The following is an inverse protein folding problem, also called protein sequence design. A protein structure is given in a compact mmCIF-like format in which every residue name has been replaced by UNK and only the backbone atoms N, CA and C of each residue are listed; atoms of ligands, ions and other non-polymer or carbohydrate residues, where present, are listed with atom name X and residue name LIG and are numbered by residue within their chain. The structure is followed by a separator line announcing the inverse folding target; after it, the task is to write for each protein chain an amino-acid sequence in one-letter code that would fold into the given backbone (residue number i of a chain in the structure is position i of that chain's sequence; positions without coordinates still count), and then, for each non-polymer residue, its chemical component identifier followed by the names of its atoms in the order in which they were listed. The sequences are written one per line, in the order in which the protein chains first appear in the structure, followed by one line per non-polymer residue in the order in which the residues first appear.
data_IF_374889922171
#
_entry.id   IF_374889922171
#
_cell.length_a   1.000
_cell.length_b   1.000
_cell.length_c   1.000
_cell.angle_alpha   90.00
_cell.angle_beta   90.00
_cell.angle_gamma   90.00
#
_symmetry.space_group_name_H-M   'P 1'
#
loop_
_entity.id
_entity.type
_entity.pdbx_description
1 polymer ?
#
# COMPACT_ATOMS: atom_id res chain seq x y z
N UNK A 1 78.42 0.27 -22.65
CA UNK A 1 77.96 -0.13 -22.35
C UNK A 1 76.76 -0.29 -22.49
N UNK A 2 76.02 -1.30 -22.00
CA UNK A 2 75.29 -1.82 -22.81
C UNK A 2 73.75 -1.91 -22.03
N UNK A 3 73.02 -1.16 -22.67
CA UNK A 3 71.74 -0.97 -22.20
C UNK A 3 70.85 -2.52 -22.67
N UNK A 4 70.03 -3.04 -21.04
CA UNK A 4 69.14 -4.25 -21.37
C UNK A 4 68.21 -3.87 -22.72
N UNK A 5 67.81 -4.79 -23.29
CA UNK A 5 66.48 -4.69 -24.21
C UNK A 5 65.50 -4.84 -23.62
N UNK A 6 64.68 -3.47 -23.96
CA UNK A 6 63.41 -3.70 -23.28
C UNK A 6 62.36 -4.68 -23.64
N UNK A 7 62.43 -5.54 -22.39
CA UNK A 7 61.54 -6.83 -22.53
C UNK A 7 60.22 -6.05 -22.79
N UNK A 8 59.85 -7.01 -23.81
CA UNK A 8 58.42 -6.90 -24.72
C UNK A 8 57.42 -6.61 -23.28
N UNK A 9 56.70 -5.80 -23.25
CA UNK A 9 55.76 -5.20 -21.86
C UNK A 9 54.42 -5.97 -23.03
N UNK A 10 54.03 -6.94 -22.49
CA UNK A 10 53.08 -7.86 -22.62
C UNK A 10 51.72 -6.92 -21.68
N UNK A 11 51.26 -5.39 -22.67
CA UNK A 11 50.52 -4.75 -22.23
C UNK A 11 49.79 -5.21 -20.55
N UNK A 12 50.13 -4.62 -19.67
CA UNK A 12 49.83 -4.83 -18.32
C UNK A 12 50.01 -3.67 -17.59
N UNK A 13 48.65 -2.96 -17.89
CA UNK A 13 47.82 -1.54 -17.26
C UNK A 13 47.52 -1.69 -16.12
N UNK A 14 48.44 -1.51 -15.05
CA UNK A 14 48.22 -1.37 -14.03
C UNK A 14 47.96 -0.01 -13.30
N UNK A 15 46.95 0.19 -13.04
CA UNK A 15 46.25 1.54 -12.61
C UNK A 15 45.14 1.66 -10.86
N UNK A 16 46.42 2.71 -10.16
CA UNK A 16 46.11 3.12 -9.33
C UNK A 16 45.42 4.50 -8.92
N UNK A 17 43.93 4.45 -8.84
CA UNK A 17 43.22 5.70 -8.64
C UNK A 17 42.53 5.46 -7.26
N UNK A 18 43.03 5.08 -6.32
CA UNK A 18 42.74 5.07 -4.98
C UNK A 18 42.58 6.52 -4.35
N UNK A 19 42.11 6.84 -3.45
CA UNK A 19 41.52 7.92 -2.82
C UNK A 19 41.67 9.34 -3.29
N UNK A 20 40.41 8.87 -4.08
CA UNK A 20 40.11 10.43 -4.71
C UNK A 20 38.40 10.61 -4.65
N UNK A 21 38.40 11.67 -5.76
CA UNK A 21 36.29 11.79 -4.99
C UNK A 21 35.71 11.43 -6.27
N UNK A 22 36.03 10.39 -6.95
CA UNK A 22 35.36 9.68 -8.22
C UNK A 22 33.88 9.59 -7.51
N UNK A 23 33.24 9.59 -8.40
CA UNK A 23 31.39 9.64 -8.05
C UNK A 23 30.56 9.25 -9.14
N UNK A 24 29.59 8.75 -8.95
CA UNK A 24 28.74 8.00 -10.05
C UNK A 24 28.97 6.24 -9.91
N UNK A 25 28.57 5.97 -11.38
CA UNK A 25 28.78 4.22 -11.48
C UNK A 25 30.13 3.70 -12.00
N UNK A 26 30.29 2.40 -12.00
CA UNK A 26 31.42 2.20 -12.84
C UNK A 26 30.96 1.84 -13.99
N UNK A 27 31.68 2.66 -15.24
CA UNK A 27 30.94 2.68 -16.25
C UNK A 27 31.12 0.65 -17.26
N UNK A 28 30.47 -0.06 -17.91
CA UNK A 28 30.61 -1.24 -18.31
C UNK A 28 31.74 -1.79 -19.42
N UNK A 29 31.84 -0.23 -19.69
CA UNK A 29 33.34 -0.19 -21.11
C UNK A 29 34.24 -0.41 -20.56
N UNK A 30 34.60 -0.39 -18.97
CA UNK A 30 35.48 -1.16 -18.18
C UNK A 30 35.82 -1.99 -17.82
N UNK A 31 34.96 -3.35 -18.13
CA UNK A 31 34.98 -4.20 -18.43
C UNK A 31 35.74 -5.09 -19.44
N UNK A 32 35.36 -4.33 -20.76
CA UNK A 32 36.13 -4.52 -22.04
C UNK A 32 37.36 -4.44 -22.55
N UNK A 33 38.15 -4.05 -21.38
CA UNK A 33 39.32 -3.84 -21.06
C UNK A 33 40.43 -4.81 -20.77
N UNK A 34 40.35 -5.93 -22.08
CA UNK A 34 40.83 -7.01 -21.58
C UNK A 34 42.66 -7.14 -21.01
N UNK A 35 43.18 -6.01 -21.38
CA UNK A 35 44.73 -6.02 -21.12
C UNK A 35 45.00 -5.28 -19.45
N UNK A 36 43.41 -4.82 -19.22
CA UNK A 36 43.87 -3.80 -17.71
C UNK A 36 43.99 -5.81 -16.76
N UNK A 37 44.81 -5.34 -15.81
CA UNK A 37 44.95 -6.40 -15.00
C UNK A 37 44.75 -6.29 -13.34
N UNK A 38 45.33 -4.97 -13.00
CA UNK A 38 45.07 -4.37 -11.88
C UNK A 38 44.24 -2.77 -11.66
N UNK A 39 43.41 -2.49 -11.29
CA UNK A 39 42.81 -1.51 -10.75
C UNK A 39 42.48 -1.07 -9.55
N UNK A 40 43.24 -0.23 -8.79
CA UNK A 40 42.35 0.11 -7.35
C UNK A 40 41.61 1.35 -7.34
N UNK A 41 40.59 1.30 -6.98
CA UNK A 41 39.31 2.27 -6.69
C UNK A 41 38.93 2.55 -5.63
N UNK A 42 40.03 1.97 -4.65
CA UNK A 42 39.42 1.86 -3.24
C UNK A 42 39.17 3.75 -2.76
N UNK A 43 38.62 4.21 -1.53
CA UNK A 43 37.86 4.96 -1.02
C UNK A 43 38.02 6.21 -1.94
N UNK A 44 36.77 5.95 -2.72
CA UNK A 44 36.09 6.80 -2.99
C UNK A 44 34.84 6.97 -3.40
N UNK A 45 34.10 8.00 -4.25
CA UNK A 45 32.75 7.84 -3.65
C UNK A 45 31.82 7.33 -4.75
N UNK A 46 32.14 6.59 -5.27
CA UNK A 46 31.58 5.64 -6.38
C UNK A 46 30.09 4.93 -5.80
N UNK A 47 29.15 5.03 -6.88
CA UNK A 47 27.79 4.45 -6.32
C UNK A 47 27.07 3.30 -7.72
N UNK A 48 26.50 2.38 -7.60
CA UNK A 48 25.34 1.72 -7.63
C UNK A 48 26.19 -0.15 -7.84
N UNK A 49 25.67 -0.61 -9.16
CA UNK A 49 25.75 -1.97 -9.05
C UNK A 49 27.44 -2.04 -9.73
N UNK A 50 28.09 -2.79 -9.26
CA UNK A 50 29.82 -3.12 -10.28
C UNK A 50 28.95 -4.06 -11.20
N UNK A 51 29.69 -3.66 -12.86
CA UNK A 51 29.33 -4.35 -13.81
C UNK A 51 29.77 -5.66 -13.93
N UNK A 52 28.49 -7.08 -13.88
CA UNK A 52 28.80 -7.85 -13.95
C UNK A 52 30.11 -8.50 -15.20
N UNK A 53 30.63 -7.54 -16.04
CA UNK A 53 31.40 -7.78 -17.10
C UNK A 53 33.22 -7.89 -16.05
N UNK A 54 32.84 -6.85 -15.09
CA UNK A 54 34.30 -6.59 -14.35
C UNK A 54 33.90 -7.44 -13.26
N UNK A 55 32.81 -7.92 -12.49
CA UNK A 55 33.17 -8.89 -11.75
C UNK A 55 33.61 -10.59 -12.04
N UNK A 56 32.87 -10.95 -13.46
CA UNK A 56 33.29 -12.10 -14.38
C UNK A 56 35.04 -12.03 -14.24
N UNK A 57 35.71 -11.02 -14.39
CA UNK A 57 37.17 -10.64 -14.81
C UNK A 57 38.20 -11.32 -13.48
N UNK A 58 37.30 -10.93 -12.61
CA UNK A 58 37.99 -11.01 -10.81
C UNK A 58 38.73 -12.49 -10.87
N UNK A 59 37.52 -13.65 -11.61
CA UNK A 59 38.25 -14.73 -11.50
C UNK A 59 39.50 -15.06 -12.72
N UNK A 60 39.98 -14.25 -13.60
CA UNK A 60 40.99 -14.42 -14.51
C UNK A 60 42.36 -13.67 -14.67
N UNK A 61 42.55 -13.86 -13.39
CA UNK A 61 43.83 -13.60 -13.26
C UNK A 61 44.13 -11.42 -13.01
N UNK A 62 42.49 -11.07 -13.02
CA UNK A 62 42.65 -9.47 -12.84
C UNK A 62 42.35 -9.21 -11.41
N UNK A 63 43.07 -8.40 -10.87
CA UNK A 63 43.10 -7.97 -9.06
C UNK A 63 42.34 -6.68 -9.24
N UNK A 64 41.49 -6.02 -9.02
CA UNK A 64 40.18 -5.42 -8.94
C UNK A 64 39.91 -5.10 -7.22
N UNK A 65 40.23 -3.82 -6.55
CA UNK A 65 39.94 -3.35 -5.43
C UNK A 65 38.67 -2.25 -5.92
N UNK A 66 37.37 -2.45 -5.39
CA UNK A 66 36.26 -1.50 -4.97
C UNK A 66 36.06 -1.17 -3.77
N UNK A 67 37.12 -1.60 -2.34
CA UNK A 67 36.53 -0.98 -0.88
C UNK A 67 36.40 0.67 -0.93
N UNK A 68 36.00 0.54 0.46
CA UNK A 68 35.34 1.79 1.07
C UNK A 68 34.66 3.15 -0.07
N UNK A 69 33.65 2.25 -0.97
CA UNK A 69 33.13 2.97 -1.76
C UNK A 69 31.77 2.82 -1.12
N UNK A 70 31.33 3.67 -0.16
CA UNK A 70 29.68 3.57 0.35
C UNK A 70 28.54 2.93 -0.44
N UNK A 71 28.84 3.27 -2.12
CA UNK A 71 27.64 3.32 -2.94
C UNK A 71 27.81 2.14 -3.68
N UNK A 72 28.84 1.75 -3.65
CA UNK A 72 29.16 0.13 -4.58
C UNK A 72 28.27 -0.52 -4.36
N UNK A 73 27.85 -2.23 -4.60
CA UNK A 73 26.91 -2.95 -4.37
C UNK A 73 26.81 -3.88 -5.42
N UNK A 74 27.01 -5.16 -5.18
CA UNK A 74 27.06 -6.39 -6.32
C UNK A 74 28.03 -7.36 -6.76
N UNK A 75 28.98 -7.14 -6.37
CA UNK A 75 30.17 -8.49 -6.31
C UNK A 75 30.64 -9.03 -4.72
N UNK A 76 30.54 -10.03 -4.49
CA UNK A 76 31.72 -10.70 -3.39
C UNK A 76 32.59 -9.73 -2.27
N UNK A 77 32.26 -9.74 -1.28
CA UNK A 77 33.21 -8.89 -0.92
C UNK A 77 32.31 -6.95 -0.62
N UNK A 78 31.51 -6.85 -1.23
CA UNK A 78 30.48 -5.96 -0.94
C UNK A 78 29.51 -5.79 -0.54
N UNK A 79 28.40 -4.76 -0.24
CA UNK A 79 27.40 -4.53 0.06
C UNK A 79 26.34 -5.52 -1.34
N UNK A 80 25.25 -5.83 -0.86
CA UNK A 80 24.41 -6.58 -1.18
C UNK A 80 23.67 -5.81 -1.94
N UNK A 81 23.54 -5.31 -3.08
CA UNK A 81 22.75 -4.88 -3.78
C UNK A 81 21.10 -5.13 -3.67
N UNK A 82 20.38 -3.86 -2.63
CA UNK A 82 18.38 -4.17 -2.64
C UNK A 82 18.18 -2.90 -2.48
N UNK A 83 16.91 -3.06 -2.00
CA UNK A 83 16.55 -1.52 -1.98
C UNK A 83 16.67 -0.84 -0.10
N UNK A 84 17.62 0.30 -0.92
CA UNK A 84 18.26 0.77 0.11
C UNK A 84 17.21 1.22 1.19
N UNK A 85 16.29 1.01 2.05
CA UNK A 85 15.44 1.51 2.92
C UNK A 85 15.93 2.42 3.49
N UNK A 86 15.78 4.03 3.30
CA UNK A 86 16.17 4.59 3.69
C UNK A 86 16.20 4.48 5.21
N UNK A 87 17.23 5.03 6.20
CA UNK A 87 16.68 5.19 7.54
C UNK A 87 15.49 5.66 8.28
N UNK A 88 14.84 6.69 8.07
CA UNK A 88 13.76 7.40 7.91
C UNK A 88 12.38 6.36 7.38
N UNK A 89 12.46 5.79 6.01
CA UNK A 89 11.41 4.67 6.16
C UNK A 89 11.50 3.34 6.74
N UNK A 90 12.45 2.86 7.67
CA UNK A 90 12.86 1.74 8.72
C UNK A 90 11.84 2.45 9.87
N UNK A 91 11.91 3.74 10.29
CA UNK A 91 11.04 4.05 11.31
C UNK A 91 10.03 4.17 10.92
N UNK A 92 9.27 4.91 10.00
CA UNK A 92 8.19 4.84 9.71
C UNK A 92 7.59 3.68 9.47
N UNK A 93 7.85 2.50 8.93
CA UNK A 93 7.36 1.68 9.25
C UNK A 93 7.16 0.65 10.18
N UNK A 94 7.96 0.83 11.11
CA UNK A 94 7.76 0.99 12.38
C UNK A 94 6.87 1.53 13.33
N UNK A 95 6.86 2.88 13.27
CA UNK A 95 5.56 3.97 13.89
C UNK A 95 3.93 3.22 13.48
N UNK A 96 4.18 2.97 11.83
CA UNK A 96 2.71 2.68 11.16
C UNK A 96 2.50 1.00 12.00
N UNK A 97 3.25 0.84 11.92
CA UNK A 97 3.20 -0.90 12.54
C UNK A 97 2.23 -1.29 13.83
N UNK A 98 3.27 -0.16 14.72
CA UNK A 98 2.49 0.25 16.28
C UNK A 98 1.25 0.46 16.20
N UNK A 99 0.93 1.64 15.53
CA UNK A 99 -0.38 2.43 15.44
C UNK A 99 -1.12 1.26 15.14
N UNK A 100 -0.90 0.76 13.54
CA UNK A 100 -2.11 -0.52 13.32
C UNK A 100 -2.21 -1.29 14.32
N UNK A 101 -1.37 -2.31 14.83
CA UNK A 101 -1.48 -3.26 16.22
C UNK A 101 -2.73 -2.38 17.13
N UNK A 102 -2.15 -1.10 17.39
CA UNK A 102 -3.01 -0.55 18.38
C UNK A 102 -4.50 -0.37 18.42
N UNK A 103 -4.95 0.24 16.91
CA UNK A 103 -5.80 0.08 16.62
C UNK A 103 -6.62 -0.94 16.21
N UNK A 104 -6.29 -2.20 16.09
CA UNK A 104 -6.34 -3.65 15.84
C UNK A 104 -6.94 -3.88 17.06
N UNK A 105 -6.03 -3.59 18.20
CA UNK A 105 -6.02 -4.08 19.94
C UNK A 105 -7.51 -3.49 20.25
N UNK A 106 -7.29 -2.26 19.91
CA UNK A 106 -9.41 -1.30 20.15
C UNK A 106 -10.50 -1.75 19.87
N UNK A 107 -10.45 -2.25 18.66
CA UNK A 107 -11.17 -2.92 17.83
C UNK A 107 -11.60 -3.96 18.13
N UNK A 108 -10.60 -5.05 18.82
CA UNK A 108 -11.03 -6.54 19.42
C UNK A 108 -11.64 -6.20 20.59
N UNK A 109 -11.19 -5.25 21.21
CA UNK A 109 -11.99 -5.23 22.72
C UNK A 109 -13.07 -4.64 22.64
N UNK A 110 -13.18 -3.77 21.74
CA UNK A 110 -14.37 -2.97 21.74
C UNK A 110 -15.59 -4.49 21.20
N UNK A 111 -15.51 -4.99 19.92
CA UNK A 111 -15.63 -5.99 19.47
C UNK A 111 -16.16 -7.13 20.82
N UNK A 112 -15.22 -7.69 21.22
CA UNK A 112 -15.34 -8.03 22.54
C UNK A 112 -16.59 -7.32 23.65
N UNK A 113 -16.15 -6.49 23.92
CA UNK A 113 -17.59 -5.75 24.83
C UNK A 113 -18.51 -6.07 24.54
N UNK A 114 -19.04 -5.72 23.45
CA UNK A 114 -19.97 -5.06 22.76
C UNK A 114 -20.72 -6.60 22.10
N UNK A 115 -19.87 -8.13 22.44
CA UNK A 115 -20.32 -9.35 22.53
C UNK A 115 -21.11 -9.77 23.64
N UNK A 116 -19.73 -9.30 24.31
CA UNK A 116 -20.62 -9.59 26.17
C UNK A 116 -21.48 -9.19 26.78
N UNK A 117 -21.93 -7.27 26.03
CA UNK A 117 -23.30 -6.82 26.18
C UNK A 117 -24.38 -7.39 25.58
N UNK A 118 -24.60 -8.61 24.46
CA UNK A 118 -25.16 -9.00 24.38
C UNK A 118 -25.65 -10.42 24.82
N UNK A 119 -24.69 -10.74 24.74
CA UNK A 119 -24.57 -11.90 25.58
C UNK A 119 -25.36 -12.07 26.81
N UNK A 120 -25.03 -10.85 27.95
CA UNK A 120 -25.56 -10.67 29.04
C UNK A 120 -27.30 -10.14 29.16
N UNK A 121 -27.75 -9.67 27.96
CA UNK A 121 -28.91 -9.04 27.65
C UNK A 121 -29.86 -10.60 27.75
N UNK A 122 -29.15 -11.63 27.20
CA UNK A 122 -30.20 -12.81 26.54
C UNK A 122 -30.35 -13.19 27.55
N UNK A 123 -28.96 -13.72 28.67
CA UNK A 123 -29.23 -14.20 30.10
C UNK A 123 -30.13 -13.27 30.45
N UNK A 124 -30.18 -12.08 31.02
CA UNK A 124 -31.20 -11.28 31.70
C UNK A 124 -32.61 -11.87 31.03
N UNK A 125 -33.08 -12.27 29.70
CA UNK A 125 -34.48 -12.23 28.99
C UNK A 125 -34.81 -13.25 29.76
N UNK A 126 -33.98 -14.78 29.31
CA UNK A 126 -33.86 -16.14 29.74
C UNK A 126 -33.77 -16.19 30.68
N UNK A 127 -34.18 -15.46 31.82
CA UNK A 127 -33.89 -15.56 33.50
C UNK A 127 -35.27 -16.25 33.71
N UNK A 128 -35.51 -17.19 34.98
CA UNK A 128 -36.15 -17.93 35.58
C UNK A 128 -37.69 -16.76 36.17
N UNK A 129 -37.06 -15.81 36.75
CA UNK A 129 -38.12 -14.76 37.60
C UNK A 129 -38.61 -13.74 36.69
N UNK A 130 -39.04 -13.83 35.56
CA UNK A 130 -38.95 -12.08 34.87
C UNK A 130 -40.19 -12.78 33.40
N UNK A 131 -40.53 -14.05 33.73
CA UNK A 131 -41.97 -14.13 32.44
C UNK A 131 -43.03 -13.13 32.58
N UNK A 132 -43.17 -12.22 33.43
CA UNK A 132 -43.89 -11.62 33.81
C UNK A 132 -43.71 -10.39 33.44
N UNK A 133 -42.47 -9.29 33.58
CA UNK A 133 -42.03 -8.30 32.85
C UNK A 133 -42.10 -7.61 31.38
N UNK A 134 -41.67 -9.26 30.67
CA UNK A 134 -41.35 -8.55 29.57
C UNK A 134 -42.74 -7.93 28.73
N UNK A 135 -44.25 -7.78 28.76
CA UNK A 135 -45.32 -7.37 28.86
C UNK A 135 -45.01 -5.90 28.93
N UNK A 136 -44.42 -5.27 29.51
CA UNK A 136 -44.10 -3.60 29.80
C UNK A 136 -42.68 -3.32 29.41
N UNK A 137 -41.78 -3.46 28.57
CA UNK A 137 -40.72 -2.91 28.09
C UNK A 137 -41.12 -1.52 27.62
N UNK A 138 -41.19 -0.31 27.77
CA UNK A 138 -41.25 0.81 27.18
C UNK A 138 -40.44 0.69 25.51
N UNK A 139 -39.62 0.45 25.28
CA UNK A 139 -38.90 0.35 24.55
C UNK A 139 -39.35 -0.91 22.97
N UNK A 140 -40.52 -1.61 23.42
CA UNK A 140 -40.46 -2.41 22.63
C UNK A 140 -42.05 -2.30 21.59
N UNK A 141 -42.40 -0.41 22.17
CA UNK A 141 -43.67 -0.92 21.21
C UNK A 141 -43.46 0.52 20.18
N UNK A 142 -43.20 0.20 18.84
CA UNK A 142 -42.95 1.08 17.70
C UNK A 142 -43.22 -0.12 16.50
N UNK A 143 -43.81 -0.71 16.31
CA UNK A 143 -43.73 -1.31 14.70
C UNK A 143 -46.01 -1.51 14.92
N UNK A 144 -45.90 -0.86 13.18
CA UNK A 144 -47.63 -1.21 12.97
C UNK A 144 -48.89 -0.60 13.68
N UNK A 145 -48.79 0.78 13.06
CA UNK A 145 -50.24 1.45 12.55
C UNK A 145 -49.98 2.37 11.85
N UNK A 146 -50.17 1.83 10.41
CA UNK A 146 -49.78 2.60 9.34
C UNK A 146 -51.00 2.59 8.62
N UNK A 147 -52.63 2.64 8.85
CA UNK A 147 -53.65 2.25 7.95
C UNK A 147 -53.77 4.18 7.87
N UNK A 148 -53.61 4.36 6.52
CA UNK A 148 -53.87 5.43 5.83
C UNK A 148 -55.52 5.03 5.34
N UNK A 149 -56.38 6.07 5.80
CA UNK A 149 -57.46 5.60 5.74
C UNK A 149 -57.93 6.66 4.66
N UNK A 150 -58.09 6.07 3.27
CA UNK A 150 -58.47 6.41 1.63
C UNK A 150 -59.81 6.13 1.86
N UNK A 151 -60.70 7.14 2.68
CA UNK A 151 -62.44 6.99 2.70
C UNK A 151 -62.46 8.23 1.74
N UNK A 152 -62.29 7.89 0.39
CA UNK A 152 -63.35 8.74 -0.47
C UNK A 152 -64.89 8.89 -0.98
N UNK A 153 -65.43 9.59 -0.02
CA UNK A 153 -66.88 10.03 0.28
C UNK A 153 -67.23 9.69 -1.45
N UNK A 154 -67.98 8.54 -2.12
CA UNK A 154 -68.37 8.46 -3.26
C UNK A 154 -70.06 9.75 -3.07
N UNK A 155 -70.25 11.00 -3.71
CA UNK A 155 -71.38 11.29 -3.65
C UNK A 155 -72.02 10.54 -4.60
N UNK A 156 -73.35 9.67 -4.17
CA UNK A 156 -74.26 8.87 -4.46
C UNK A 156 -75.29 10.12 -5.74
N UNK A 157 -75.23 10.01 -6.77
CA UNK A 157 -76.22 10.91 -7.45
C UNK A 157 -77.84 10.64 -7.60
N UNK A 158 -78.56 11.73 -7.53
CA UNK A 158 -80.25 12.22 -7.79
C UNK A 158 -81.54 11.85 -7.01
N UNK A 159 -81.91 12.92 -7.32
CA UNK A 159 -83.43 13.28 -6.70
C UNK A 159 -83.20 14.95 -6.76
N UNK A 160 -83.82 15.52 -6.90
CA UNK A 160 -85.24 16.28 -7.36
C UNK A 160 -84.41 17.55 -8.43
N UNK A 161 -85.80 17.22 -9.77
CA UNK A 161 -85.97 18.15 -10.84
C UNK A 161 -87.01 19.44 -9.95
N UNK A 162 -86.53 20.29 -10.04
CA UNK A 162 -87.90 21.80 -11.16
C UNK A 162 -86.94 22.39 -12.46
N UNK A 163 -87.38 22.02 -13.68
CA UNK A 163 -88.47 23.05 -13.99
C UNK A 163 -88.39 24.23 -14.16
N UNK A 164 -88.03 25.18 -15.12
CA UNK A 164 -88.28 25.52 -16.54
C UNK A 164 -87.40 26.18 -17.26
N UNK A 165 -87.13 26.38 -18.40
CA UNK A 165 -87.96 27.02 -19.15
C UNK A 165 -87.67 26.09 -20.61
N UNK A 166 -88.24 25.44 -21.66
CA UNK A 166 -89.17 26.53 -22.72
C UNK A 166 -88.59 26.09 -23.98
N UNK A 167 -88.85 25.90 -24.98
CA UNK A 167 -88.68 25.77 -26.35
C UNK A 167 -87.29 25.91 -27.71
N UNK A 168 -87.20 25.08 -28.24
CA UNK A 168 -86.50 24.76 -29.59
C UNK A 168 -87.10 26.00 -30.07
N UNK A 169 -87.28 26.26 -31.82
CA UNK A 169 -86.94 25.34 -32.83
C UNK A 169 -85.39 24.70 -33.85
N UNK A 170 -85.00 23.88 -33.99
CA UNK A 170 -85.52 22.84 -35.36
C UNK A 170 -84.50 23.99 -36.40
N UNK A 171 -83.82 23.31 -37.10
CA UNK A 171 -83.23 23.44 -38.29
C UNK A 171 -82.61 24.05 -39.21
N UNK A 172 -80.99 23.22 -39.85
CA UNK A 172 -80.39 23.64 -40.31
C UNK A 172 -79.53 24.61 -41.78
N UNK A 173 -78.66 24.90 -41.11
CA UNK A 173 -77.40 24.71 -41.96
C UNK A 173 -76.49 25.00 -40.82
#
# INVERSE_FOLDING_TARGET
MRYPPLGIQIGLYDRDLSYNFFNGSIPESLGQLTSLRRLNLNSNSLSGRVPATLGARLLHRASFNFTDNAGLCGIPGLRSCGPHLSFGAKIGIALGSCVALLLIVTCLICWWKRRQNILRAQIIADGPFLFSAAREAPYAKARTHFSRDVQMTRPYGNENARTATENGPILLS
#
